data_IF_050493658666
#
_entry.id   IF_050493658666
#
_cell.length_a   1.000
_cell.length_b   1.000
_cell.length_c   1.000
_cell.angle_alpha   90.00
_cell.angle_beta   90.00
_cell.angle_gamma   90.00
#
_symmetry.space_group_name_H-M   'P 1'
#
loop_
_entity.id
_entity.type
_entity.pdbx_description
1 polymer ?
#
# COMPACT_ATOMS: atom_id res chain seq x y z
N UNK A 1 -19.38 7.37 21.80
CA UNK A 1 -17.85 7.12 20.72
C UNK A 1 -19.02 6.30 19.77
N UNK A 2 -18.58 7.60 18.46
CA UNK A 2 -19.78 7.24 17.56
C UNK A 2 -19.06 6.67 16.70
N UNK A 3 -19.41 5.30 15.86
CA UNK A 3 -18.59 4.21 15.18
C UNK A 3 -18.60 5.37 13.64
N UNK A 4 -17.36 5.78 13.15
CA UNK A 4 -17.83 6.02 11.64
C UNK A 4 -18.51 4.94 10.74
N UNK A 5 -19.73 5.40 10.05
CA UNK A 5 -20.03 4.29 9.17
C UNK A 5 -18.82 4.11 8.12
N UNK A 6 -18.46 2.82 7.57
CA UNK A 6 -17.63 1.82 6.83
C UNK A 6 -18.37 2.52 5.36
N UNK A 7 -16.86 3.49 5.55
CA UNK A 7 -16.84 4.05 3.88
C UNK A 7 -16.73 3.43 2.77
N UNK A 8 -17.26 2.73 1.63
CA UNK A 8 -16.68 1.93 0.42
C UNK A 8 -15.87 3.01 -0.41
N UNK A 9 -14.76 2.07 -0.79
CA UNK A 9 -13.82 2.55 -1.37
C UNK A 9 -14.22 3.12 -2.50
N UNK A 10 -14.65 4.33 -2.93
CA UNK A 10 -14.41 5.30 -4.71
C UNK A 10 -13.23 5.16 -5.54
N UNK A 11 -13.37 4.25 -6.12
CA UNK A 11 -12.21 4.51 -7.32
C UNK A 11 -11.65 5.56 -7.79
N UNK A 12 -10.98 6.50 -7.81
CA UNK A 12 -10.76 7.58 -8.59
C UNK A 12 -10.78 7.11 -10.21
N UNK A 13 -12.05 7.85 -10.89
CA UNK A 13 -11.79 7.62 -11.93
C UNK A 13 -10.74 8.45 -12.70
N UNK A 14 -10.08 7.71 -13.93
CA UNK A 14 -9.20 8.28 -14.84
C UNK A 14 -9.76 9.85 -15.08
N UNK A 15 -8.77 10.90 -14.50
CA UNK A 15 -8.51 12.37 -14.43
C UNK A 15 -7.85 12.59 -16.28
N UNK A 16 -9.04 13.61 -16.82
CA UNK A 16 -8.24 14.14 -17.89
C UNK A 16 -6.65 14.53 -18.01
N UNK A 17 -6.35 14.01 -18.98
CA UNK A 17 -4.77 14.65 -18.89
C UNK A 17 -4.45 14.34 -20.64
N UNK A 18 -4.22 15.52 -21.17
CA UNK A 18 -4.12 15.66 -22.82
C UNK A 18 -2.54 15.04 -23.35
N UNK A 19 -1.87 15.54 -21.74
CA UNK A 19 -0.09 15.15 -22.07
C UNK A 19 -0.12 13.35 -22.06
N UNK A 20 -1.04 12.87 -21.48
CA UNK A 20 -1.21 11.45 -21.14
C UNK A 20 -1.31 11.03 -22.19
N UNK A 21 -2.56 11.88 -22.98
CA UNK A 21 -3.54 11.24 -24.32
C UNK A 21 -2.34 11.11 -25.51
N UNK A 22 -1.57 12.51 -25.15
CA UNK A 22 -0.80 12.78 -26.64
C UNK A 22 0.41 11.34 -26.86
N UNK A 23 0.92 11.26 -25.35
CA UNK A 23 1.89 9.90 -24.78
C UNK A 23 1.44 8.26 -25.31
N UNK A 24 -0.13 8.76 -25.15
CA UNK A 24 -0.52 6.93 -25.96
C UNK A 24 -0.56 6.82 -27.55
N UNK A 25 -1.31 8.21 -28.13
CA UNK A 25 -1.04 8.28 -29.29
C UNK A 25 0.33 8.20 -30.27
N UNK A 26 1.18 8.30 -29.41
CA UNK A 26 2.80 8.87 -29.87
C UNK A 26 3.61 8.16 -29.59
N UNK A 27 4.37 8.33 -28.53
CA UNK A 27 5.39 7.35 -28.16
C UNK A 27 5.36 5.97 -27.61
N UNK A 28 3.95 5.67 -27.07
CA UNK A 28 3.84 4.55 -26.61
C UNK A 28 2.91 3.44 -28.12
N UNK A 29 2.20 3.95 -28.64
CA UNK A 29 1.49 3.39 -30.25
C UNK A 29 3.01 3.31 -30.81
N UNK A 30 3.66 3.81 -31.29
CA UNK A 30 5.34 3.78 -32.08
C UNK A 30 5.60 2.45 -31.01
N UNK A 31 5.96 2.28 -29.87
CA UNK A 31 6.45 1.08 -29.37
C UNK A 31 5.60 -0.20 -29.29
N UNK A 32 4.08 0.06 -29.35
CA UNK A 32 3.41 -1.21 -29.67
C UNK A 32 3.30 -1.91 -30.59
N UNK A 33 3.66 -0.89 -32.11
CA UNK A 33 4.12 -1.73 -33.43
C UNK A 33 5.19 -2.02 -33.50
N UNK A 34 6.19 -2.24 -32.55
CA UNK A 34 7.28 -3.21 -32.77
C UNK A 34 7.16 -3.69 -31.72
N UNK A 35 6.47 -3.94 -30.77
CA UNK A 35 6.34 -5.14 -30.10
C UNK A 35 4.98 -5.03 -28.80
N UNK A 36 3.99 -5.92 -29.38
CA UNK A 36 2.76 -6.05 -28.21
C UNK A 36 2.82 -5.84 -26.79
N UNK A 37 2.08 -5.40 -26.01
CA UNK A 37 1.83 -6.22 -24.50
C UNK A 37 1.90 -7.23 -24.14
N UNK A 38 2.07 -7.68 -23.27
CA UNK A 38 2.37 -9.27 -22.84
C UNK A 38 1.37 -9.76 -22.28
N UNK A 39 0.43 -8.95 -21.95
CA UNK A 39 -1.06 -9.20 -21.66
C UNK A 39 -1.87 -7.98 -21.77
N UNK A 40 -3.30 -8.79 -21.83
CA UNK A 40 -4.31 -7.50 -22.73
C UNK A 40 -4.40 -6.95 -21.30
N UNK A 41 -4.74 -7.29 -20.39
CA UNK A 41 -4.70 -6.87 -19.02
C UNK A 41 -4.19 -6.61 -18.17
N UNK A 42 -3.51 -5.72 -17.00
CA UNK A 42 -2.62 -5.75 -15.99
C UNK A 42 -3.12 -5.48 -14.67
N UNK A 43 -3.75 -6.29 -14.12
CA UNK A 43 -4.30 -6.55 -12.79
C UNK A 43 -3.27 -6.90 -11.37
N UNK A 44 -3.74 -6.68 -10.11
CA UNK A 44 -3.12 -7.09 -8.81
C UNK A 44 -3.81 -8.42 -8.88
N UNK A 45 -3.03 -9.24 -8.19
CA UNK A 45 -4.08 -10.16 -6.92
C UNK A 45 -5.35 -10.13 -6.49
N UNK A 46 -5.82 -9.13 -6.25
CA UNK A 46 -7.14 -8.43 -5.67
C UNK A 46 -8.00 -7.94 -6.79
N UNK A 47 -7.86 -8.40 -8.48
CA UNK A 47 -8.44 -7.59 -9.52
C UNK A 47 -8.24 -6.36 -9.62
N UNK A 48 -7.65 -5.58 -9.00
CA UNK A 48 -7.69 -3.70 -9.25
C UNK A 48 -7.03 -4.57 -10.45
N UNK A 49 -7.61 -3.39 -11.68
CA UNK A 49 -6.78 -3.12 -12.90
C UNK A 49 -5.69 -2.13 -12.69
N UNK A 50 -4.63 -2.02 -13.23
CA UNK A 50 -3.53 -1.43 -13.22
C UNK A 50 -2.97 -0.62 -14.30
N UNK A 51 -3.36 0.53 -14.55
CA UNK A 51 -3.16 1.31 -15.62
C UNK A 51 -1.72 1.82 -16.56
N UNK A 52 -1.71 1.83 -17.56
CA UNK A 52 0.15 2.44 -18.34
C UNK A 52 0.61 3.85 -17.52
N UNK A 53 -0.42 4.45 -16.99
CA UNK A 53 0.19 5.97 -16.77
C UNK A 53 -0.56 5.84 -16.01
N UNK A 54 -0.21 6.86 -14.39
CA UNK A 54 -0.49 7.40 -13.26
C UNK A 54 -0.09 8.76 -13.72
N UNK A 55 -1.18 10.19 -12.94
CA UNK A 55 -0.53 11.17 -13.39
C UNK A 55 -1.15 11.62 -12.20
N UNK A 56 -0.94 13.44 -12.05
CA UNK A 56 -1.89 14.41 -11.22
C UNK A 56 -3.56 14.13 -11.36
N UNK A 57 -3.70 14.00 -12.74
CA UNK A 57 -5.54 13.85 -12.93
C UNK A 57 -5.68 12.88 -12.48
N UNK A 58 -5.02 11.76 -11.54
CA UNK A 58 -5.84 10.46 -11.36
C UNK A 58 -6.13 10.73 -9.55
N UNK A 59 -5.21 12.19 -9.22
CA UNK A 59 -5.06 12.15 -7.83
C UNK A 59 -6.14 13.49 -7.71
N UNK A 60 -6.79 14.06 -8.77
CA UNK A 60 -7.57 15.73 -8.82
C UNK A 60 -8.74 15.41 -8.02
N UNK A 61 -9.29 14.39 -7.78
CA UNK A 61 -10.63 14.14 -7.18
C UNK A 61 -10.21 13.74 -5.54
N UNK A 62 -8.80 13.54 -4.97
CA UNK A 62 -8.80 13.37 -3.49
C UNK A 62 -8.54 14.61 -2.79
N UNK A 63 -9.32 14.15 -1.76
CA UNK A 63 -9.79 15.31 -0.97
C UNK A 63 -8.38 14.98 0.46
N UNK A 64 -7.44 16.05 0.42
CA UNK A 64 -6.36 15.52 1.45
C UNK A 64 -6.88 15.36 2.83
N UNK A 65 -8.22 16.56 3.79
CA UNK A 65 -8.38 16.39 4.69
C UNK A 65 -9.21 15.38 5.04
N UNK A 66 -10.27 14.73 4.36
CA UNK A 66 -11.17 13.39 3.90
C UNK A 66 -10.23 12.29 3.87
N UNK A 67 -9.45 12.14 2.89
CA UNK A 67 -8.94 11.03 2.43
C UNK A 67 -8.13 10.67 3.01
N UNK A 68 -6.69 11.48 3.39
CA UNK A 68 -5.55 11.34 3.64
C UNK A 68 -5.25 12.03 5.11
N UNK A 69 -5.68 12.77 5.72
CA UNK A 69 -5.57 13.12 7.01
C UNK A 69 -4.38 13.43 7.66
N UNK A 70 -4.03 13.80 9.00
CA UNK A 70 -2.75 13.74 9.07
C UNK A 70 -2.07 12.36 9.95
N UNK A 71 -1.07 12.39 10.16
CA UNK A 71 -0.57 11.10 10.71
C UNK A 71 -0.81 11.00 11.99
N UNK A 72 -2.02 10.11 13.03
CA UNK A 72 -2.47 10.34 14.30
C UNK A 72 -3.74 11.09 14.14
N UNK A 73 -4.47 11.11 13.03
CA UNK A 73 -5.85 11.71 13.43
C UNK A 73 -7.16 11.24 11.91
N UNK A 74 -7.52 11.00 12.45
CA UNK A 74 -8.63 10.27 11.10
C UNK A 74 -8.84 10.92 9.62
N UNK A 75 -8.42 10.39 8.72
CA UNK A 75 -8.72 8.56 8.46
C UNK A 75 -7.96 7.74 8.94
N UNK A 76 -6.84 8.25 9.49
CA UNK A 76 -5.54 7.33 9.78
C UNK A 76 -4.78 7.10 8.60
N UNK A 77 -4.74 7.34 7.23
CA UNK A 77 -4.49 7.04 6.32
C UNK A 77 -2.66 7.03 6.09
N UNK A 78 -2.68 7.82 6.64
CA UNK A 78 -1.08 8.54 6.70
C UNK A 78 -0.67 7.91 8.23
N UNK A 79 -1.11 6.94 8.98
CA UNK A 79 -0.91 6.01 9.87
C UNK A 79 -1.00 6.68 11.45
N UNK A 80 -1.76 5.50 11.80
CA UNK A 80 -2.44 5.89 13.47
C UNK A 80 -1.86 6.22 14.25
N UNK A 81 -0.52 6.67 14.58
CA UNK A 81 0.83 7.38 15.51
C UNK A 81 1.11 8.60 14.88
N UNK A 82 1.27 9.54 15.70
CA UNK A 82 1.88 11.38 15.22
C UNK A 82 3.38 11.38 14.38
N UNK A 83 4.17 10.35 15.00
CA UNK A 83 5.11 10.35 14.86
C UNK A 83 5.71 9.07 14.18
N UNK A 84 5.00 8.04 13.98
CA UNK A 84 5.13 6.77 13.35
C UNK A 84 6.57 6.02 14.11
N UNK A 85 7.42 5.71 12.63
CA UNK A 85 8.65 5.03 13.34
C UNK A 85 9.72 6.11 13.44
N UNK A 86 9.99 7.50 13.52
CA UNK A 86 10.86 8.16 13.75
C UNK A 86 10.80 8.16 15.47
N UNK A 87 9.74 7.95 16.40
CA UNK A 87 9.84 7.69 17.67
C UNK A 87 10.02 6.39 17.71
N UNK A 88 9.07 5.40 17.56
CA UNK A 88 9.60 3.72 17.99
C UNK A 88 9.33 3.33 16.46
N UNK A 89 10.36 1.92 16.10
CA UNK A 89 10.11 1.27 14.99
C UNK A 89 8.84 0.30 15.02
N UNK A 90 8.40 -0.47 14.08
CA UNK A 90 7.26 -1.47 14.11
C UNK A 90 8.14 -2.38 15.32
N UNK A 91 7.48 -3.29 15.91
CA UNK A 91 7.85 -4.72 16.46
C UNK A 91 8.04 -5.36 15.82
N UNK A 92 9.41 -5.86 15.43
CA UNK A 92 10.07 -6.87 14.78
C UNK A 92 9.17 -8.59 15.38
N UNK A 93 7.98 -9.21 14.92
CA UNK A 93 7.64 -10.52 15.58
C UNK A 93 7.53 -11.27 14.23
N UNK A 94 9.06 -12.41 14.55
CA UNK A 94 9.11 -13.51 14.30
C UNK A 94 7.94 -14.56 14.23
N UNK A 95 7.62 -15.36 13.70
CA UNK A 95 6.83 -16.30 14.10
C UNK A 95 7.42 -17.77 14.36
N UNK A 96 7.54 -17.61 15.73
CA UNK A 96 8.66 -19.28 16.11
C UNK A 96 7.92 -20.33 16.90
N UNK A 97 7.93 -21.07 16.43
CA UNK A 97 7.66 -22.46 17.64
C UNK A 97 8.04 -24.03 16.82
N UNK A 98 8.71 -24.61 17.95
CA UNK A 98 9.24 -26.14 17.67
C UNK A 98 7.93 -27.20 18.50
N UNK A 99 7.47 -28.11 18.32
CA UNK A 99 6.77 -29.11 18.68
C UNK A 99 6.46 -29.09 19.98
N UNK A 100 7.45 -29.08 21.01
CA UNK A 100 7.28 -28.61 22.47
C UNK A 100 7.32 -27.46 23.00
N UNK A 101 6.90 -27.12 23.98
CA UNK A 101 6.67 -25.48 24.84
C UNK A 101 8.47 -25.46 25.31
N UNK A 102 9.04 -26.11 25.57
CA UNK A 102 10.07 -26.06 25.68
C UNK A 102 11.07 -26.08 25.11
N UNK A 103 11.08 -26.90 23.36
CA UNK A 103 12.16 -25.87 22.49
C UNK A 103 11.10 -24.57 21.76
N UNK A 104 10.28 -24.32 22.08
CA UNK A 104 9.87 -22.71 21.42
C UNK A 104 9.91 -21.85 22.63
N UNK A 105 10.05 -22.07 24.03
CA UNK A 105 10.67 -21.37 24.98
C UNK A 105 12.18 -21.46 24.77
N UNK A 106 13.34 -21.84 24.58
CA UNK A 106 14.50 -22.17 24.17
C UNK A 106 14.41 -20.90 22.55
N UNK A 107 13.89 -21.50 21.95
CA UNK A 107 13.72 -20.27 20.64
C UNK A 107 13.57 -18.90 20.81
N UNK A 108 12.15 -18.55 21.97
CA UNK A 108 11.83 -16.85 22.44
C UNK A 108 13.16 -16.67 22.82
N UNK A 109 14.12 -17.34 23.91
CA UNK A 109 14.80 -16.55 24.29
C UNK A 109 16.10 -16.39 23.47
N UNK A 110 16.61 -17.85 22.66
CA UNK A 110 17.32 -16.92 21.83
C UNK A 110 16.85 -15.44 20.79
N UNK A 111 15.63 -15.50 20.49
CA UNK A 111 15.68 -14.40 19.79
C UNK A 111 15.38 -12.97 20.88
N UNK A 112 15.13 -13.07 21.49
CA UNK A 112 15.29 -11.97 22.23
C UNK A 112 16.66 -11.47 22.45
N UNK A 113 17.36 -12.17 23.12
CA UNK A 113 18.77 -12.11 22.96
C UNK A 113 19.38 -11.32 21.46
N UNK A 114 18.76 -11.60 20.55
CA UNK A 114 19.17 -11.48 19.21
C UNK A 114 18.74 -10.15 18.75
N UNK A 115 17.77 -8.90 19.42
CA UNK A 115 17.50 -7.95 18.92
C UNK A 115 15.97 -7.77 18.83
N UNK A 116 15.38 -9.33 18.88
CA UNK A 116 13.55 -9.56 18.64
C UNK A 116 12.93 -8.58 19.69
N UNK A 117 11.66 -8.09 19.16
CA UNK A 117 11.62 -6.76 19.89
C UNK A 117 9.70 -7.39 20.85
N UNK A 118 9.65 -8.42 19.27
CA UNK A 118 8.12 -9.07 19.91
C UNK A 118 8.04 -10.90 19.66
N UNK A 119 7.64 -11.76 19.99
CA UNK A 119 7.37 -13.13 19.57
C UNK A 119 6.10 -13.54 19.16
N UNK A 120 6.09 -14.32 18.54
CA UNK A 120 4.58 -15.39 18.19
C UNK A 120 4.74 -16.42 18.06
#
# INVERSE_FOLDING_TARGET
MTDAPGRAFRPVGEGTDPARDRWRETVRAKALQSAAERRDRFETSSGIEVRDLYTAADTAGLDEARDLGRPGEYPYTRGVQPTMYRSRLWTMRQYAGFATAEETNRRFRYLLEHGQTGLS
#
